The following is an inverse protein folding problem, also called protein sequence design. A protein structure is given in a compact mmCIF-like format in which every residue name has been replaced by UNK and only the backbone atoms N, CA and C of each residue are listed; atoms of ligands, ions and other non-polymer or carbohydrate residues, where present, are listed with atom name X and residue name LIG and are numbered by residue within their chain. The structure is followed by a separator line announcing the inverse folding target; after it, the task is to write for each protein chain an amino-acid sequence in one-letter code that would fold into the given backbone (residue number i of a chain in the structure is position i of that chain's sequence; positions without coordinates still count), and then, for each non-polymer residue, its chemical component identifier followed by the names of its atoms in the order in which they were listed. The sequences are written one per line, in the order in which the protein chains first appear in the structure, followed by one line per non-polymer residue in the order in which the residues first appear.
data_IF_560624131057
#
_entry.id   IF_560624131057
#
_cell.length_a   1.000
_cell.length_b   1.000
_cell.length_c   1.000
_cell.angle_alpha   90.00
_cell.angle_beta   90.00
_cell.angle_gamma   90.00
#
_symmetry.space_group_name_H-M   'P 1'
#
loop_
_entity.id
_entity.type
_entity.pdbx_description
1 polymer ?
#
# COMPACT_ATOMS: atom_id res chain seq x y z
N UNK A 1 40.24 -16.69 -10.95
CA UNK A 1 38.97 -16.08 -10.56
C UNK A 1 38.76 -15.62 -12.43
N UNK A 2 39.80 -15.54 -13.21
CA UNK A 2 38.98 -15.30 -14.55
C UNK A 2 38.59 -16.68 -15.41
N UNK A 3 38.80 -17.65 -14.98
CA UNK A 3 38.25 -18.67 -16.01
C UNK A 3 37.13 -19.21 -15.42
N UNK A 4 36.46 -18.86 -14.75
CA UNK A 4 35.05 -18.83 -14.22
C UNK A 4 33.69 -17.88 -14.86
N UNK A 5 34.53 -16.92 -15.09
CA UNK A 5 33.13 -16.10 -15.65
C UNK A 5 33.60 -15.97 -17.42
N UNK A 6 34.36 -16.60 -18.09
CA UNK A 6 34.77 -17.04 -19.44
C UNK A 6 34.26 -18.71 -19.69
N UNK A 7 33.60 -19.40 -18.70
CA UNK A 7 32.79 -21.13 -19.34
C UNK A 7 31.80 -20.33 -19.97
N UNK A 8 31.21 -21.51 -21.12
CA UNK A 8 29.94 -21.18 -22.00
C UNK A 8 28.74 -21.35 -21.14
N UNK A 9 28.83 -22.19 -20.05
CA UNK A 9 27.88 -22.30 -18.60
C UNK A 9 27.48 -20.74 -18.21
N UNK A 10 28.67 -20.07 -17.38
CA UNK A 10 28.40 -18.87 -17.05
C UNK A 10 27.49 -17.96 -18.54
N UNK A 11 27.94 -17.76 -19.38
CA UNK A 11 27.65 -16.92 -20.41
C UNK A 11 25.71 -18.07 -20.87
N UNK A 12 25.59 -18.32 -20.68
CA UNK A 12 24.49 -19.22 -21.48
C UNK A 12 23.51 -19.56 -20.33
N UNK A 13 23.61 -19.38 -19.09
CA UNK A 13 23.09 -19.48 -18.04
C UNK A 13 22.80 -18.37 -16.80
N UNK A 14 23.98 -18.29 -16.45
CA UNK A 14 24.02 -17.70 -14.99
C UNK A 14 23.69 -16.28 -15.24
N UNK A 15 24.63 -15.51 -16.19
CA UNK A 15 24.25 -14.38 -17.02
C UNK A 15 23.32 -14.21 -17.34
N UNK A 16 22.09 -14.71 -18.03
CA UNK A 16 20.76 -14.38 -18.38
C UNK A 16 19.92 -14.46 -16.68
N UNK A 17 20.19 -15.54 -15.73
CA UNK A 17 19.71 -15.28 -14.73
C UNK A 17 19.61 -14.40 -13.92
N UNK A 18 20.79 -13.54 -14.12
CA UNK A 18 21.56 -12.48 -13.58
C UNK A 18 20.70 -11.30 -13.95
N UNK A 19 20.60 -11.10 -15.38
CA UNK A 19 19.83 -10.06 -15.94
C UNK A 19 17.87 -10.44 -15.84
N UNK A 20 17.33 -11.39 -15.53
CA UNK A 20 15.99 -11.69 -14.91
C UNK A 20 15.86 -10.83 -13.40
N UNK A 21 17.24 -11.80 -12.89
CA UNK A 21 16.48 -11.12 -10.91
C UNK A 21 16.75 -9.31 -10.98
N UNK A 22 17.73 -8.92 -12.15
CA UNK A 22 17.98 -7.57 -11.66
C UNK A 22 16.69 -6.65 -12.43
N UNK A 23 16.44 -7.38 -13.46
CA UNK A 23 15.01 -6.25 -14.46
C UNK A 23 14.32 -6.66 -13.21
N UNK A 24 13.47 -7.94 -12.43
CA UNK A 24 12.84 -8.00 -11.76
C UNK A 24 12.70 -7.02 -10.78
N UNK A 25 13.93 -6.86 -9.96
CA UNK A 25 13.81 -6.03 -9.15
C UNK A 25 14.17 -4.63 -9.40
N UNK A 26 14.12 -3.96 -10.53
CA UNK A 26 13.99 -2.64 -11.12
C UNK A 26 12.61 -2.12 -11.58
N UNK A 27 12.11 -2.98 -12.28
CA UNK A 27 10.57 -2.84 -12.35
C UNK A 27 9.77 -2.76 -11.27
N UNK A 28 9.83 -3.91 -10.30
CA UNK A 28 9.48 -3.87 -9.08
C UNK A 28 9.33 -2.22 -8.26
N UNK A 29 10.25 -1.60 -8.21
CA UNK A 29 11.13 -0.49 -7.60
C UNK A 29 10.17 0.28 -8.61
N UNK A 30 10.00 0.43 -10.05
CA UNK A 30 9.61 1.85 -10.76
C UNK A 30 7.95 1.17 -10.48
N UNK A 31 7.28 0.38 -10.13
CA UNK A 31 5.79 0.02 -9.71
C UNK A 31 5.49 0.31 -8.45
N UNK A 32 6.55 0.76 -7.47
CA UNK A 32 6.35 1.33 -5.88
C UNK A 32 6.66 2.68 -6.46
N UNK A 33 7.64 3.30 -7.09
CA UNK A 33 7.80 4.48 -7.69
C UNK A 33 6.17 4.80 -7.65
N UNK A 34 5.66 4.40 -8.90
CA UNK A 34 4.78 5.26 -9.47
C UNK A 34 2.79 5.12 -8.32
N UNK A 35 3.28 4.40 -7.95
CA UNK A 35 1.97 3.97 -6.44
C UNK A 35 2.57 5.14 -5.42
N UNK A 36 4.08 5.41 -5.03
CA UNK A 36 4.20 6.76 -4.31
C UNK A 36 3.34 7.96 -4.57
N UNK A 37 4.13 7.98 -6.07
CA UNK A 37 3.82 9.43 -6.58
C UNK A 37 2.25 9.76 -6.61
N UNK A 38 1.39 8.40 -7.33
CA UNK A 38 -0.18 8.28 -7.34
C UNK A 38 -0.79 9.16 -6.05
N UNK A 39 -0.05 8.83 -5.09
CA UNK A 39 0.07 9.14 -3.56
C UNK A 39 0.42 9.85 -2.55
N UNK A 40 1.04 11.14 -3.68
CA UNK A 40 1.81 12.51 -3.64
C UNK A 40 2.24 12.30 -2.90
N UNK A 41 3.34 11.28 -2.49
CA UNK A 41 4.46 11.00 -1.36
C UNK A 41 5.90 11.95 -2.13
N UNK A 42 6.03 13.16 -2.12
CA UNK A 42 7.30 13.81 -2.60
C UNK A 42 8.52 13.08 -2.11
N UNK A 43 8.76 13.04 -1.03
CA UNK A 43 10.48 12.56 -1.22
C UNK A 43 10.68 10.98 -1.13
N UNK A 44 9.74 9.77 -1.30
CA UNK A 44 9.83 8.53 -1.79
C UNK A 44 9.92 8.37 -2.74
N UNK A 45 9.15 8.72 -3.94
CA UNK A 45 8.99 8.70 -5.35
C UNK A 45 10.37 9.07 -6.23
N UNK A 46 10.74 10.50 -5.62
CA UNK A 46 11.80 10.48 -6.68
C UNK A 46 13.36 10.06 -6.08
N UNK A 47 13.23 9.72 -4.80
CA UNK A 47 14.34 8.93 -4.60
C UNK A 47 14.71 7.57 -5.10
N UNK A 48 13.47 6.86 -5.06
CA UNK A 48 13.29 5.44 -5.65
C UNK A 48 12.84 5.83 -7.25
N UNK A 49 12.66 6.89 -8.10
CA UNK A 49 13.06 7.13 -8.87
C UNK A 49 15.05 7.49 -9.82
N UNK A 50 15.76 7.90 -8.66
CA UNK A 50 16.98 7.88 -8.66
C UNK A 50 17.62 6.44 -9.02
N UNK A 51 17.40 5.59 -8.42
CA UNK A 51 18.03 4.35 -7.83
C UNK A 51 17.12 3.30 -9.06
N UNK A 52 16.06 3.13 -9.80
CA UNK A 52 15.60 3.02 -10.75
C UNK A 52 16.16 3.24 -11.81
N UNK A 53 16.57 4.46 -12.05
CA UNK A 53 17.33 4.78 -13.25
C UNK A 53 18.75 4.13 -13.40
N UNK A 54 19.58 4.40 -12.04
CA UNK A 54 20.93 4.13 -12.08
C UNK A 54 20.66 1.97 -12.39
N UNK A 55 20.06 1.70 -11.65
CA UNK A 55 20.08 0.14 -12.07
C UNK A 55 19.58 -0.24 -13.58
N UNK A 56 18.45 0.75 -13.93
CA UNK A 56 17.99 0.58 -15.53
C UNK A 56 19.53 0.92 -16.17
N UNK A 57 20.05 1.85 -15.66
CA UNK A 57 21.43 2.18 -16.86
C UNK A 57 22.44 0.86 -16.67
N UNK A 58 22.58 0.60 -15.73
CA UNK A 58 23.51 -0.51 -15.58
C UNK A 58 23.23 -1.64 -16.36
N UNK A 59 22.05 -2.16 -15.91
CA UNK A 59 21.37 -3.16 -16.80
C UNK A 59 21.15 -3.04 -18.31
N UNK A 60 21.25 -1.99 -18.85
CA UNK A 60 20.78 -2.03 -20.45
C UNK A 60 22.19 -2.23 -20.82
N UNK A 61 23.10 -1.53 -20.42
CA UNK A 61 24.68 -1.48 -20.62
C UNK A 61 25.63 -2.96 -20.16
N UNK A 62 25.11 -3.71 -19.68
CA UNK A 62 25.66 -5.23 -19.58
C UNK A 62 24.71 -6.02 -20.81
N UNK A 63 23.57 -5.72 -20.98
CA UNK A 63 22.82 -6.42 -22.46
C UNK A 63 23.34 -5.90 -23.41
N UNK A 64 24.07 -4.62 -24.19
CA UNK A 64 24.76 -4.45 -24.58
C UNK A 64 25.65 -4.66 -25.12
N UNK A 65 26.50 -5.05 -24.45
CA UNK A 65 27.61 -5.77 -24.06
C UNK A 65 27.88 -7.30 -24.40
N UNK A 66 26.63 -7.90 -24.27
CA UNK A 66 26.39 -9.31 -24.43
C UNK A 66 25.50 -9.48 -25.48
N UNK A 67 25.34 -8.73 -26.79
CA UNK A 67 24.41 -9.01 -27.76
C UNK A 67 24.42 -10.57 -28.30
N UNK A 68 25.57 -11.01 -28.16
CA UNK A 68 25.73 -12.63 -28.72
C UNK A 68 25.20 -13.49 -28.21
N UNK A 69 23.87 -13.76 -27.58
CA UNK A 69 23.48 -14.03 -27.11
C UNK A 69 21.82 -13.95 -27.19
N UNK A 70 20.60 -14.36 -27.92
CA UNK A 70 19.36 -14.53 -27.93
C UNK A 70 18.67 -14.42 -26.75
N UNK A 71 18.80 -15.30 -25.67
CA UNK A 71 18.73 -15.69 -25.22
C UNK A 71 18.43 -14.83 -23.68
N UNK A 72 19.41 -13.44 -23.90
CA UNK A 72 20.18 -12.57 -23.47
C UNK A 72 18.42 -11.54 -23.26
N UNK A 73 17.95 -11.26 -24.22
CA UNK A 73 17.10 -10.55 -24.43
C UNK A 73 15.20 -11.24 -24.53
N UNK A 74 15.43 -12.26 -24.17
CA UNK A 74 13.98 -13.25 -23.66
C UNK A 74 14.27 -13.35 -22.10
N UNK A 75 15.36 -13.17 -21.27
CA UNK A 75 15.76 -13.30 -20.31
C UNK A 75 15.23 -11.96 -19.93
N UNK A 76 15.35 -10.79 -20.34
CA UNK A 76 15.38 -9.46 -20.68
C UNK A 76 13.62 -9.15 -20.07
N UNK A 77 12.73 -10.00 -21.12
CA UNK A 77 11.37 -9.56 -21.25
C UNK A 77 10.65 -10.15 -20.37
N UNK A 78 11.13 -11.90 -20.01
CA UNK A 78 11.02 -12.51 -19.11
C UNK A 78 11.23 -11.59 -17.63
N UNK A 79 11.95 -10.99 -17.58
CA UNK A 79 12.30 -10.34 -15.71
C UNK A 79 11.42 -9.19 -15.87
N UNK A 80 11.48 -8.21 -16.86
CA UNK A 80 10.27 -7.72 -16.59
C UNK A 80 8.81 -8.11 -16.54
N UNK A 81 8.26 -8.91 -17.21
CA UNK A 81 6.88 -9.68 -17.11
C UNK A 81 6.82 -10.10 -15.38
N UNK A 82 7.59 -10.78 -14.86
CA UNK A 82 7.85 -11.11 -13.50
C UNK A 82 7.67 -10.09 -12.84
N UNK A 83 8.68 -9.11 -12.85
CA UNK A 83 9.39 -7.72 -12.18
C UNK A 83 7.54 -7.16 -12.14
N UNK A 84 6.98 -6.92 -13.08
CA UNK A 84 5.15 -6.52 -13.11
C UNK A 84 4.41 -7.01 -12.13
N UNK A 85 4.67 -8.63 -12.20
CA UNK A 85 3.60 -8.77 -11.62
C UNK A 85 4.16 -9.15 -10.25
N UNK A 86 5.35 -9.52 -9.12
CA UNK A 86 5.80 -9.00 -8.09
C UNK A 86 5.01 -7.66 -7.93
N UNK A 87 5.13 -6.65 -8.40
CA UNK A 87 5.12 -5.34 -8.58
C UNK A 87 3.67 -4.88 -7.41
N UNK A 88 2.70 -5.66 -8.65
CA UNK A 88 1.30 -5.49 -8.28
C UNK A 88 0.83 -6.50 -6.83
N UNK A 89 1.76 -7.64 -6.59
CA UNK A 89 1.98 -8.35 -5.30
C UNK A 89 2.14 -7.48 -3.89
N UNK A 90 3.66 -6.78 -4.89
CA UNK A 90 4.06 -5.50 -3.50
C UNK A 90 3.08 -4.84 -3.12
N UNK A 91 2.07 -4.20 -4.34
CA UNK A 91 1.30 -3.17 -4.04
C UNK A 91 0.15 -3.52 -2.95
N UNK A 92 0.00 -4.67 -3.16
CA UNK A 92 -1.23 -5.38 -2.86
C UNK A 92 -0.80 -5.77 -1.03
N UNK A 93 0.43 -6.03 -1.05
CA UNK A 93 0.91 -6.50 0.40
C UNK A 93 1.61 -5.22 1.00
N UNK A 94 1.26 -4.20 0.10
CA UNK A 94 1.92 -3.00 1.25
C UNK A 94 0.26 -2.32 1.39
N UNK A 95 -0.86 -2.37 0.97
CA UNK A 95 -2.01 -1.63 1.11
C UNK A 95 -2.11 -0.54 2.15
N UNK A 96 -1.03 0.14 1.57
CA UNK A 96 -0.97 1.49 2.04
C UNK A 96 -2.01 1.94 1.93
N UNK A 97 -2.37 3.71 2.49
CA UNK A 97 -3.51 4.60 2.16
C UNK A 97 -4.93 4.23 2.56
N UNK A 98 -5.36 5.25 2.68
CA UNK A 98 -7.06 5.41 3.24
C UNK A 98 -8.03 5.39 2.45
N UNK A 99 -9.33 4.30 2.51
CA UNK A 99 -10.65 4.61 2.74
C UNK A 99 -11.25 4.93 3.09
N UNK A 100 -12.17 5.62 2.36
CA UNK A 100 -13.46 6.43 3.13
C UNK A 100 -15.02 5.32 2.97
N UNK A 101 -15.18 4.53 4.07
CA UNK A 101 -16.12 4.21 3.86
C UNK A 101 -17.77 4.57 4.28
N UNK A 102 -18.44 4.46 3.40
CA UNK A 102 -19.62 4.79 3.33
C UNK A 102 -21.00 3.75 3.66
N UNK A 103 -21.33 3.95 4.49
CA UNK A 103 -22.45 3.05 5.49
C UNK A 103 -23.55 3.47 5.24
N UNK A 104 -24.95 2.69 4.57
CA UNK A 104 -26.39 3.31 4.51
C UNK A 104 -27.09 2.22 5.42
N UNK A 105 -27.75 3.18 6.17
CA UNK A 105 -28.46 2.27 7.08
C UNK A 105 -29.76 2.71 7.34
N UNK A 106 -30.55 1.77 7.08
CA UNK A 106 -32.19 2.20 7.42
C UNK A 106 -32.76 2.13 9.12
N UNK A 107 -32.16 1.24 9.28
CA UNK A 107 -32.51 0.69 10.91
C UNK A 107 -31.73 0.57 11.85
N UNK A 108 -31.36 1.08 12.72
CA UNK A 108 -30.47 0.86 14.23
C UNK A 108 -29.27 0.59 13.71
N UNK A 109 -29.01 1.72 13.37
CA UNK A 109 -27.73 2.55 13.18
C UNK A 109 -26.57 3.06 14.19
N UNK A 110 -27.49 3.16 15.67
CA UNK A 110 -26.74 3.17 16.86
C UNK A 110 -25.85 1.88 17.14
N UNK A 111 -26.61 0.71 16.57
CA UNK A 111 -25.58 -0.54 17.42
C UNK A 111 -24.79 -0.66 16.44
N UNK A 112 -24.34 -0.45 14.98
CA UNK A 112 -23.49 -1.06 13.96
C UNK A 112 -22.44 0.46 14.58
N UNK A 113 -22.96 1.46 14.87
CA UNK A 113 -22.13 2.39 15.00
C UNK A 113 -21.33 2.26 16.63
N UNK A 114 -21.99 1.55 16.97
CA UNK A 114 -21.30 1.73 18.55
C UNK A 114 -20.40 0.06 18.16
N UNK A 115 -20.87 -0.76 17.70
CA UNK A 115 -19.78 -2.22 17.29
C UNK A 115 -18.63 -1.28 16.53
N UNK A 116 -18.04 -0.60 15.69
CA UNK A 116 -17.39 -0.10 14.62
C UNK A 116 -16.58 0.80 15.90
N UNK A 117 -16.72 1.56 17.17
CA UNK A 117 -16.40 2.55 18.03
C UNK A 117 -15.20 1.53 18.68
N UNK A 118 -16.20 0.46 19.21
CA UNK A 118 -15.35 -0.35 20.27
C UNK A 118 -14.85 -1.36 19.44
N UNK A 119 -14.76 -1.81 18.06
CA UNK A 119 -12.99 -2.19 17.23
C UNK A 119 -12.27 -0.30 17.05
N UNK A 120 -12.34 0.38 17.89
CA UNK A 120 -11.17 1.66 17.87
C UNK A 120 -11.22 2.46 16.25
N UNK A 121 -12.63 2.33 15.45
CA UNK A 121 -12.49 2.64 14.36
C UNK A 121 -13.36 4.53 14.51
N UNK A 122 -12.70 5.28 13.87
CA UNK A 122 -13.50 6.43 14.08
C UNK A 122 -14.63 6.74 13.04
N UNK A 123 -15.78 7.08 13.30
CA UNK A 123 -17.16 7.16 12.83
C UNK A 123 -17.62 8.53 12.92
N UNK A 124 -18.30 8.74 11.85
CA UNK A 124 -18.93 10.17 12.09
C UNK A 124 -20.56 9.82 11.36
N UNK A 125 -21.86 10.08 12.03
CA UNK A 125 -22.88 9.52 11.47
C UNK A 125 -24.03 11.58 10.72
N UNK A 126 -24.69 10.91 9.84
CA UNK A 126 -25.26 12.24 9.46
C UNK A 126 -26.61 11.18 8.79
N UNK A 127 -27.93 12.17 9.40
CA UNK A 127 -29.10 11.95 9.32
C UNK A 127 -29.56 12.29 7.91
N UNK A 128 -30.06 11.22 7.32
CA UNK A 128 -30.56 11.92 5.39
C UNK A 128 -32.00 11.29 5.57
N UNK A 129 -32.41 11.48 4.49
CA UNK A 129 -33.67 10.61 4.19
C UNK A 129 -33.61 9.98 2.43
N UNK A 130 -33.64 9.32 2.14
CA UNK A 130 -33.46 8.16 0.92
C UNK A 130 -34.36 8.48 -0.19
N UNK A 131 -35.15 7.60 -0.93
CA UNK A 131 -35.91 8.05 -1.72
C UNK A 131 -37.30 7.23 -1.50
N UNK A 132 -37.39 6.48 -0.25
CA UNK A 132 -38.48 5.78 0.83
C UNK A 132 -38.64 6.23 1.90
N UNK A 133 -37.54 6.09 2.32
CA UNK A 133 -37.63 5.97 3.81
C UNK A 133 -36.16 6.85 4.39
N UNK A 134 -36.42 7.29 5.92
CA UNK A 134 -34.90 7.83 6.76
C UNK A 134 -33.64 6.91 6.48
N UNK A 135 -32.54 7.66 6.02
CA UNK A 135 -31.78 6.68 6.25
C UNK A 135 -30.38 7.41 7.29
N UNK A 136 -30.04 6.64 7.96
CA UNK A 136 -28.20 6.90 8.72
C UNK A 136 -27.13 6.61 7.42
N UNK A 137 -26.94 7.64 7.64
CA UNK A 137 -25.12 7.30 6.67
C UNK A 137 -23.91 7.31 7.78
N UNK A 138 -23.08 6.55 7.65
CA UNK A 138 -22.25 6.37 8.57
C UNK A 138 -20.63 6.58 7.78
N UNK A 139 -20.26 7.72 7.99
CA UNK A 139 -18.45 7.56 7.27
C UNK A 139 -17.39 7.16 8.18
N UNK A 140 -16.44 6.53 7.81
CA UNK A 140 -15.74 6.08 8.29
C UNK A 140 -13.91 6.27 7.70
N UNK A 141 -13.43 6.86 7.65
CA UNK A 141 -11.73 6.43 7.54
C UNK A 141 -10.81 5.84 7.71
N UNK A 142 -10.88 4.78 7.18
CA UNK A 142 -9.99 3.58 7.85
C UNK A 142 -8.88 3.60 6.76
N UNK A 143 -7.40 2.45 7.54
CA UNK A 143 -6.36 2.17 6.36
C UNK A 143 -6.84 1.02 5.43
N UNK A 144 -6.41 1.05 4.31
CA UNK A 144 -6.89 0.33 3.46
C UNK A 144 -6.52 -1.32 4.31
N UNK A 145 -5.19 -1.46 4.44
CA UNK A 145 -4.60 -2.62 5.36
C UNK A 145 -5.97 -3.53 6.56
N UNK A 146 -6.74 -2.35 6.77
CA UNK A 146 -7.86 -2.76 7.96
C UNK A 146 -9.33 -3.13 7.35
N UNK A 147 -9.33 -2.78 6.36
CA UNK A 147 -10.85 -3.14 5.42
C UNK A 147 -11.32 -4.30 5.74
N UNK A 148 -10.77 -5.69 5.65
CA UNK A 148 -11.18 -6.46 5.90
C UNK A 148 -11.90 -6.84 7.24
N UNK A 149 -11.25 -6.36 8.21
CA UNK A 149 -11.66 -6.36 9.56
C UNK A 149 -12.60 -5.34 10.04
N UNK A 150 -12.50 -3.95 9.16
CA UNK A 150 -14.18 -3.37 9.16
C UNK A 150 -15.11 -3.86 8.73
N UNK A 151 -15.06 -4.74 7.28
CA UNK A 151 -16.21 -5.21 6.90
C UNK A 151 -16.21 -6.54 7.48
N UNK A 152 -15.80 -7.59 8.45
CA UNK A 152 -16.14 -8.59 9.17
C UNK A 152 -16.91 -8.17 10.00
N UNK A 153 -17.13 -6.54 11.04
CA UNK A 153 -17.80 -6.18 11.92
C UNK A 153 -19.19 -5.79 11.49
N UNK A 154 -19.12 -5.60 10.26
CA UNK A 154 -20.47 -4.88 9.61
C UNK A 154 -21.01 -6.76 8.91
N UNK A 155 -20.48 -7.23 8.60
CA UNK A 155 -21.15 -8.32 8.05
C UNK A 155 -21.57 -9.47 9.03
N UNK A 156 -21.33 -9.39 10.46
CA UNK A 156 -22.18 -10.09 11.51
C UNK A 156 -22.73 -9.08 11.85
N UNK A 157 -23.68 -8.32 11.13
CA UNK A 157 -24.83 -7.73 11.38
C UNK A 157 -26.08 -7.93 10.33
N UNK A 158 -26.87 -8.73 10.91
CA UNK A 158 -27.67 -9.33 10.37
C UNK A 158 -28.89 -8.10 9.44
N UNK A 159 -28.24 -7.14 9.56
CA UNK A 159 -28.82 -6.50 8.67
C UNK A 159 -28.56 -5.89 7.12
N UNK A 160 -29.36 -5.55 6.38
CA UNK A 160 -29.31 -4.86 5.36
C UNK A 160 -28.63 -3.58 5.08
N UNK A 161 -27.29 -3.50 4.89
CA UNK A 161 -26.30 -2.18 4.98
C UNK A 161 -26.11 -2.70 3.75
N UNK A 162 -26.27 -1.25 3.29
CA UNK A 162 -25.33 -0.63 1.68
C UNK A 162 -24.06 0.07 1.73
N UNK A 163 -23.01 -0.52 1.22
CA UNK A 163 -21.86 0.27 2.03
C UNK A 163 -20.98 1.15 0.30
N UNK A 164 -20.32 1.88 0.30
CA UNK A 164 -19.30 2.23 -0.90
C UNK A 164 -18.01 2.40 0.01
N UNK A 165 -17.08 1.54 -1.35
CA UNK A 165 -15.56 2.31 -0.37
C UNK A 165 -15.24 2.97 -1.29
N UNK A 166 -14.66 3.99 -0.92
CA UNK A 166 -14.01 5.02 -1.76
C UNK A 166 -12.31 5.49 -1.26
N UNK A 167 -11.46 5.06 -2.48
CA UNK A 167 -10.03 5.43 -1.78
C UNK A 167 -9.66 7.52 -2.04
N UNK A 168 -9.15 7.29 -0.46
CA UNK A 168 -8.96 8.80 -0.27
C UNK A 168 -7.44 8.87 -0.08
N UNK A 169 -6.92 10.06 -1.52
CA UNK A 169 -5.45 10.67 -1.69
C UNK A 169 -4.55 10.89 -0.83
N UNK A 170 -5.45 11.48 0.58
CA UNK A 170 -4.67 12.32 1.58
C UNK A 170 -6.01 12.04 2.76
N UNK A 171 -5.16 11.98 3.79
CA UNK A 171 -6.25 12.26 5.09
C UNK A 171 -5.54 12.60 6.45
N UNK A 172 -6.01 14.02 6.46
CA UNK A 172 -4.98 14.65 7.40
C UNK A 172 -5.95 14.77 8.76
N UNK A 173 -5.61 13.98 9.83
CA UNK A 173 -6.33 13.85 11.23
C UNK A 173 -7.83 12.77 10.97
N UNK A 174 -7.44 11.86 11.98
CA UNK A 174 -8.32 10.52 12.41
C UNK A 174 -8.16 9.90 13.69
N UNK A 175 -9.39 9.23 13.72
CA UNK A 175 -8.93 8.40 14.60
C UNK A 175 -9.16 7.09 14.08
N UNK A 176 -7.75 6.44 14.30
CA UNK A 176 -7.21 5.13 13.71
C UNK A 176 -7.56 3.73 14.92
N UNK A 177 -7.50 2.79 14.15
CA UNK A 177 -7.63 1.47 15.52
C UNK A 177 -6.03 1.54 16.03
N UNK A 178 -6.18 1.69 17.01
CA UNK A 178 -4.60 1.13 18.12
C UNK A 178 -4.16 -0.11 17.86
N UNK A 179 -3.57 -0.44 17.42
CA UNK A 179 -3.10 -1.84 16.90
C UNK A 179 -3.09 -2.39 18.34
N UNK A 180 -3.56 -3.64 18.89
CA UNK A 180 -3.30 -3.66 20.30
C UNK A 180 -2.10 -4.96 20.24
N UNK A 181 -1.08 -4.45 19.95
CA UNK A 181 0.87 -4.51 20.27
C UNK A 181 0.08 -4.82 22.00
N UNK A 182 1.36 -6.05 22.21
CA UNK A 182 0.73 -6.84 23.87
C UNK A 182 1.21 -5.34 24.91
N UNK A 183 0.71 -5.15 26.08
CA UNK A 183 1.31 -5.11 27.33
C UNK A 183 3.21 -4.67 27.60
N UNK A 184 3.14 -3.01 27.59
CA UNK A 184 4.60 -2.89 27.55
C UNK A 184 4.49 -2.08 26.98
N UNK A 185 3.99 -0.51 27.32
CA UNK A 185 4.18 0.91 26.66
C UNK A 185 3.10 1.80 27.74
N UNK A 186 3.62 1.88 28.97
CA UNK A 186 3.03 3.38 29.97
C UNK A 186 4.17 4.69 29.69
N UNK A 187 5.33 4.52 29.11
CA UNK A 187 5.82 5.62 29.16
C UNK A 187 5.59 7.06 28.25
N UNK A 188 4.91 6.26 27.11
CA UNK A 188 4.48 7.40 26.03
C UNK A 188 3.57 7.99 26.51
N UNK A 189 2.64 7.98 26.97
CA UNK A 189 1.49 8.95 27.79
C UNK A 189 1.56 9.87 28.56
N UNK A 190 3.12 9.68 29.25
CA UNK A 190 3.32 10.83 30.58
C UNK A 190 4.65 11.59 29.81
N UNK A 191 4.78 11.55 28.37
CA UNK A 191 6.13 12.57 27.66
C UNK A 191 4.51 13.41 27.65
N UNK A 192 3.73 13.07 27.01
CA UNK A 192 2.55 14.06 26.05
C UNK A 192 1.88 14.32 26.90
N UNK A 193 1.97 14.52 28.29
CA UNK A 193 1.51 15.42 29.62
C UNK A 193 2.11 16.16 29.99
N UNK A 194 3.92 16.26 30.24
CA UNK A 194 4.45 17.05 29.99
C UNK A 194 4.88 18.00 29.17
N UNK A 195 5.21 17.67 27.94
CA UNK A 195 5.00 18.88 26.79
C UNK A 195 4.05 19.39 26.97
N UNK A 196 3.09 19.57 27.27
CA UNK A 196 1.94 20.59 27.19
C UNK A 196 2.42 22.09 26.49
N UNK A 197 2.04 22.39 25.70
CA UNK A 197 2.12 23.51 24.72
C UNK A 197 3.29 24.48 24.69
N UNK A 198 3.58 24.24 23.66
CA UNK A 198 4.36 25.41 22.93
C UNK A 198 3.82 25.36 21.22
N UNK A 199 3.24 26.09 21.24
CA UNK A 199 2.74 26.89 20.08
C UNK A 199 3.59 27.18 19.08
N UNK A 200 3.29 27.03 17.51
CA UNK A 200 3.64 28.36 17.28
C UNK A 200 2.90 27.74 15.54
N UNK A 201 1.73 29.25 15.10
CA UNK A 201 1.77 29.63 13.99
C UNK A 201 2.92 30.09 13.53
N UNK A 202 2.88 29.52 11.75
CA UNK A 202 2.44 30.55 10.57
C UNK A 202 2.22 29.43 9.45
#
# INVERSE_FOLDING_TARGET
MQEFLSGDFFKWVVFPVLIILARMVDVTLGTLRIIFVSRGNRVIAPILGFFEVLVWVIAISQIMQNLDNPINYVAYALGFAIGNYLGIKAEDKLAIGHLVIRLFITEGADGIMRKIIDAGFGVTSIKGMGATNEVTILFSVIKRKDLDTFLSIINESDKKIFYSVETAREAHLGIYPQTSAGIGDQNGYFIRKITGGFNKRK
#
